data_IF_231032634194
#
_entry.id   IF_231032634194
#
_cell.length_a   1.000
_cell.length_b   1.000
_cell.length_c   1.000
_cell.angle_alpha   90.00
_cell.angle_beta   90.00
_cell.angle_gamma   90.00
#
_symmetry.space_group_name_H-M   'P 1'
#
loop_
_entity.id
_entity.type
_entity.pdbx_description
1 polymer ?
#
# COMPACT_ATOMS: atom_id res chain seq x y z
N UNK A 1 -12.80 2.63 -0.13
CA UNK A 1 -11.97 1.91 -0.91
C UNK A 1 -12.06 0.08 -0.70
N UNK A 2 -12.09 -0.66 -1.08
CA UNK A 2 -11.98 -1.87 -1.60
C UNK A 2 -10.40 -2.01 -2.26
N UNK A 3 -9.86 -3.29 -1.11
CA UNK A 3 -8.56 -4.08 -1.45
C UNK A 3 -8.65 -4.84 -2.55
N UNK A 4 -8.33 -4.98 -3.41
CA UNK A 4 -8.01 -5.72 -4.56
C UNK A 4 -6.40 -6.55 -4.48
N UNK A 5 -5.94 -8.01 -3.93
CA UNK A 5 -5.29 -8.22 -3.51
C UNK A 5 -5.14 -9.77 -4.57
N UNK A 6 -3.75 -9.75 -4.68
CA UNK A 6 -3.17 -11.50 -5.35
C UNK A 6 -3.18 -12.48 -4.20
N UNK A 7 -4.08 -14.09 -3.54
CA UNK A 7 -3.88 -14.37 -2.61
C UNK A 7 -2.23 -14.65 -1.88
N UNK A 8 -1.49 -14.37 -3.43
CA UNK A 8 0.02 -14.81 -2.41
C UNK A 8 0.34 -13.52 -1.60
N UNK A 9 -0.16 -12.53 -1.68
CA UNK A 9 0.04 -11.27 -0.45
C UNK A 9 -0.43 -11.42 0.06
N UNK A 10 -1.58 -12.58 0.52
CA UNK A 10 -2.52 -12.10 1.87
C UNK A 10 -1.22 -13.49 2.47
N UNK A 11 -0.71 -14.81 1.76
CA UNK A 11 0.29 -15.48 2.50
C UNK A 11 1.56 -14.81 2.83
N UNK A 12 2.15 -13.46 1.93
CA UNK A 12 3.06 -13.07 2.28
C UNK A 12 3.00 -12.62 3.29
N UNK A 13 2.03 -11.25 3.63
CA UNK A 13 2.27 -10.68 4.62
C UNK A 13 1.28 -11.27 6.26
N UNK A 14 0.74 -12.84 5.99
CA UNK A 14 0.48 -13.37 7.58
C UNK A 14 2.23 -13.59 7.77
N UNK A 15 3.14 -14.31 7.13
CA UNK A 15 4.48 -14.73 7.42
C UNK A 15 5.18 -13.98 8.26
N UNK A 16 4.76 -12.32 7.82
CA UNK A 16 5.28 -10.94 8.32
C UNK A 16 4.46 -10.20 9.47
N UNK A 17 3.68 -11.23 9.76
CA UNK A 17 2.89 -11.03 11.40
C UNK A 17 1.53 -10.13 11.12
N UNK A 18 0.60 -10.55 9.83
CA UNK A 18 -0.17 -10.60 9.82
C UNK A 18 -1.01 -8.66 9.20
N UNK A 19 -0.14 -8.11 9.15
CA UNK A 19 -0.32 -6.60 9.35
C UNK A 19 0.65 -6.25 7.92
N UNK A 20 0.01 -4.80 6.97
CA UNK A 20 0.18 -4.69 5.96
C UNK A 20 0.24 -3.18 6.15
N UNK A 21 0.95 -2.70 6.10
CA UNK A 21 1.02 -0.94 6.68
C UNK A 21 0.93 -0.72 4.67
N UNK A 22 0.26 0.88 3.80
CA UNK A 22 0.52 1.34 3.14
C UNK A 22 0.22 2.49 3.15
N UNK A 23 0.91 3.56 2.64
CA UNK A 23 1.06 4.55 2.87
C UNK A 23 1.27 5.63 1.38
N UNK A 24 0.79 6.74 1.09
CA UNK A 24 1.39 7.84 0.03
C UNK A 24 2.90 8.33 0.41
N UNK A 25 3.47 8.72 -0.60
CA UNK A 25 5.44 9.49 -0.58
C UNK A 25 4.77 10.22 -1.44
N UNK A 26 4.74 11.94 -1.31
CA UNK A 26 4.40 12.73 -2.10
C UNK A 26 6.11 13.05 -2.24
N UNK A 27 6.26 13.40 -3.75
CA UNK A 27 7.76 13.39 -4.68
C UNK A 27 7.52 14.76 -5.22
N UNK A 28 8.49 15.78 -5.30
CA UNK A 28 8.71 16.98 -6.07
C UNK A 28 9.62 16.76 -7.40
N UNK A 29 9.07 16.55 -8.57
CA UNK A 29 9.89 16.50 -9.51
C UNK A 29 10.00 17.79 -10.26
N UNK A 30 11.08 18.42 -11.32
CA UNK A 30 10.97 19.46 -12.44
C UNK A 30 9.51 19.82 -12.84
N UNK A 31 8.46 18.62 -13.06
CA UNK A 31 7.78 17.95 -13.91
C UNK A 31 6.06 18.01 -13.11
N UNK A 32 6.36 18.54 -11.78
CA UNK A 32 5.10 18.35 -10.77
C UNK A 32 5.40 17.51 -9.67
N UNK A 33 4.42 17.54 -8.96
CA UNK A 33 3.77 16.73 -7.63
C UNK A 33 3.90 15.17 -8.40
N UNK A 34 4.44 14.04 -7.52
CA UNK A 34 3.87 12.33 -8.37
C UNK A 34 4.30 11.86 -6.64
N UNK A 35 3.29 11.46 -6.68
CA UNK A 35 2.73 10.84 -5.31
C UNK A 35 3.01 8.93 -5.58
N UNK A 36 3.65 8.58 -4.59
CA UNK A 36 3.78 6.86 -5.01
C UNK A 36 3.44 6.13 -3.77
N UNK A 37 3.08 5.26 -3.60
CA UNK A 37 3.08 4.00 -2.82
C UNK A 37 3.64 3.22 -2.41
N UNK A 38 3.83 3.72 -0.68
CA UNK A 38 4.78 2.95 -0.07
C UNK A 38 4.51 1.56 0.62
N UNK A 39 4.48 0.21 0.87
CA UNK A 39 4.41 -0.79 1.54
C UNK A 39 5.28 -0.78 2.56
N UNK A 40 4.90 -1.58 3.49
CA UNK A 40 5.65 -2.07 4.55
C UNK A 40 5.10 -2.94 5.58
N UNK A 41 6.10 -3.50 6.82
CA UNK A 41 4.88 -4.61 7.97
C UNK A 41 5.28 -4.08 8.84
N UNK A 42 5.99 -2.53 8.44
CA UNK A 42 5.95 -1.96 10.11
C UNK A 42 5.69 -0.10 9.86
N UNK A 43 4.92 0.82 10.34
CA UNK A 43 4.21 1.99 10.09
C UNK A 43 5.78 3.07 10.18
N UNK A 44 5.93 3.68 8.82
CA UNK A 44 6.47 4.84 9.46
C UNK A 44 5.87 5.64 10.56
N UNK A 45 6.74 6.54 11.29
CA UNK A 45 6.91 7.32 12.39
C UNK A 45 5.82 8.53 12.16
N UNK A 46 4.99 8.89 12.82
CA UNK A 46 4.41 10.31 12.36
C UNK A 46 3.28 10.15 11.76
N UNK A 47 2.38 9.10 11.45
CA UNK A 47 1.53 9.31 10.13
C UNK A 47 0.53 8.45 10.94
N UNK A 48 -0.94 9.05 10.25
CA UNK A 48 -1.92 8.14 10.90
C UNK A 48 -2.83 7.32 9.77
N UNK A 49 -3.09 6.17 11.05
CA UNK A 49 -3.19 4.62 9.66
C UNK A 49 -4.96 5.07 9.62
N UNK A 50 -5.60 3.96 9.10
CA UNK A 50 -6.78 3.33 9.19
C UNK A 50 -7.08 2.20 8.29
N UNK A 51 -7.18 1.38 9.38
CA UNK A 51 -7.49 -0.18 9.14
C UNK A 51 -8.65 -0.33 8.47
N UNK A 52 -8.29 -1.38 7.36
CA UNK A 52 -9.21 -1.90 6.18
C UNK A 52 -8.93 -3.60 6.42
N UNK A 53 -10.41 -4.25 6.31
CA UNK A 53 -10.21 -5.62 6.15
C UNK A 53 -10.25 -5.96 5.04
N UNK A 54 -9.05 -6.87 4.60
CA UNK A 54 -8.49 -7.48 3.58
C UNK A 54 -8.88 -8.78 3.79
N UNK A 55 -8.82 -9.45 2.86
CA UNK A 55 -9.20 -11.02 3.18
C UNK A 55 -8.38 -11.81 3.11
N UNK A 56 -7.91 -12.12 4.73
CA UNK A 56 -6.88 -12.52 5.18
C UNK A 56 -5.74 -12.22 5.62
N UNK A 57 -5.84 -10.68 6.00
CA UNK A 57 -4.93 -9.63 6.76
C UNK A 57 -5.39 -8.55 6.89
N UNK A 58 -4.79 -7.58 8.16
CA UNK A 58 -4.76 -6.40 8.27
C UNK A 58 -4.42 -5.36 7.31
N UNK A 59 -5.05 -4.56 6.64
CA UNK A 59 -4.71 -3.51 5.93
C UNK A 59 -4.84 -2.14 6.59
N UNK A 60 -3.44 -1.55 6.53
CA UNK A 60 -3.52 -0.19 7.75
C UNK A 60 -2.88 0.93 6.48
N UNK A 61 -4.17 2.07 5.72
CA UNK A 61 -3.74 2.82 5.22
C UNK A 61 -3.88 4.51 5.75
N UNK A 62 -2.62 5.40 4.99
CA UNK A 62 -2.57 6.17 5.13
C UNK A 62 -2.52 6.95 3.66
N UNK A 63 -3.27 7.78 3.45
CA UNK A 63 -3.65 8.53 1.86
C UNK A 63 -3.23 9.83 2.16
N UNK A 64 -2.62 10.50 3.58
CA UNK A 64 -2.04 11.74 3.93
C UNK A 64 -3.53 12.64 3.88
N UNK A 65 -3.08 13.76 2.71
CA UNK A 65 -3.92 14.77 2.38
C UNK A 65 -5.04 14.23 1.28
N UNK A 66 -4.92 13.02 0.41
CA UNK A 66 -5.64 12.88 -0.38
C UNK A 66 -7.09 11.86 0.38
N UNK A 67 -7.84 12.41 -0.90
CA UNK A 67 -9.11 10.86 -0.77
C UNK A 67 -8.92 9.79 -1.06
N UNK A 68 -9.06 9.01 -0.34
CA UNK A 68 -8.39 7.28 -0.71
C UNK A 68 -9.36 6.93 -1.88
N UNK A 69 -8.44 5.74 -2.71
CA UNK A 69 -8.39 5.15 -3.96
C UNK A 69 -10.28 4.52 -4.15
N UNK A 70 -10.48 4.38 -5.34
CA UNK A 70 -11.94 3.74 -4.67
C UNK A 70 -11.32 1.84 -4.61
N UNK A 71 -10.41 1.72 -5.49
CA UNK A 71 -9.76 0.90 -4.85
C UNK A 71 -8.08 0.62 -4.94
N UNK A 72 -8.17 -0.38 -3.81
CA UNK A 72 -6.34 -0.23 -3.36
C UNK A 72 -5.83 -1.56 -4.30
N UNK A 73 -4.99 -1.76 -4.93
CA UNK A 73 -4.39 -2.75 -5.86
C UNK A 73 -2.94 -3.44 -5.17
N UNK A 74 -3.31 -4.86 -4.89
CA UNK A 74 -1.85 -5.25 -3.96
C UNK A 74 -1.33 -6.49 -4.85
N UNK A 75 0.16 -6.66 -5.17
CA UNK A 75 0.63 -7.63 -5.95
C UNK A 75 2.00 -7.69 -4.87
N UNK A 76 2.51 -9.02 -5.09
CA UNK A 76 3.79 -9.82 -4.58
C UNK A 76 4.68 -9.67 -6.10
N UNK A 77 5.88 -8.74 -5.83
CA UNK A 77 6.94 -8.61 -6.74
C UNK A 77 8.62 -9.32 -6.29
N UNK A 78 9.36 -9.41 -6.60
CA UNK A 78 10.59 -10.13 -6.50
C UNK A 78 11.05 -11.17 -6.34
N UNK A 79 11.34 -12.01 -7.05
CA UNK A 79 11.74 -13.33 -6.76
C UNK A 79 12.98 -14.08 -5.73
N UNK A 80 13.89 -13.16 -5.66
CA UNK A 80 14.45 -13.25 -3.95
C UNK A 80 14.05 -12.68 -3.22
N UNK A 81 13.97 -11.79 -2.66
CA UNK A 81 13.07 -10.90 -1.66
C UNK A 81 11.24 -10.27 -2.18
N UNK A 82 10.65 -11.08 -1.98
CA UNK A 82 9.22 -10.87 -2.23
C UNK A 82 8.97 -9.84 -1.25
N UNK A 83 8.10 -8.94 -1.89
CA UNK A 83 7.46 -7.37 -1.20
C UNK A 83 6.40 -7.33 -1.91
N UNK A 84 5.39 -6.87 -1.01
CA UNK A 84 3.87 -6.52 -1.21
C UNK A 84 4.30 -4.91 -2.15
N UNK A 85 3.65 -4.69 -3.43
CA UNK A 85 3.75 -3.50 -4.18
C UNK A 85 2.13 -2.99 -3.83
N UNK A 86 1.82 -1.90 -3.95
CA UNK A 86 0.29 -0.90 -3.84
C UNK A 86 0.52 -0.06 -4.98
N UNK A 87 -0.80 -0.24 -6.11
CA UNK A 87 -1.43 1.01 -6.99
C UNK A 87 -2.61 1.44 -6.35
N UNK A 88 -2.32 2.82 -6.78
CA UNK A 88 -3.45 3.73 -6.61
C UNK A 88 -4.71 3.12 -7.62
N UNK A 89 -5.84 2.90 -7.97
CA UNK A 89 -6.73 2.48 -8.64
C UNK A 89 -6.29 1.84 -9.85
N UNK A 90 -5.17 0.52 -9.65
CA UNK A 90 -4.15 0.32 -10.54
C UNK A 90 -3.06 0.79 -11.35
N UNK A 91 -2.61 2.64 -11.04
CA UNK A 91 -1.76 3.06 -11.62
C UNK A 91 -0.67 3.07 -9.86
N UNK A 92 0.81 2.51 -10.63
CA UNK A 92 1.75 2.87 -9.61
C UNK A 92 1.98 4.54 -9.09
N UNK A 93 1.70 5.59 -9.52
CA UNK A 93 1.72 6.85 -9.14
C UNK A 93 0.45 7.38 -9.13
N UNK A 94 -0.08 8.88 -9.06
CA UNK A 94 -0.88 9.51 -8.46
C UNK A 94 -0.39 11.31 -9.01
N UNK A 95 -1.02 12.29 -9.31
CA UNK A 95 -0.89 13.39 -9.80
C UNK A 95 -1.99 14.56 -8.50
#
# INVERSE_FOLDING_TARGET
MKVVADPEVGELVRQQGGRLYVWTDPHKCCSGNMTYLLTGSRPPARREFHAYDADGFELLFSPGNMNPPDELHLDVKGWRKKRVEAYWNGCVFVI
#
